data_IF_940986943513
#
_entry.id   IF_940986943513
#
_cell.length_a   1.000
_cell.length_b   1.000
_cell.length_c   1.000
_cell.angle_alpha   90.00
_cell.angle_beta   90.00
_cell.angle_gamma   90.00
#
_symmetry.space_group_name_H-M   'P 1'
#
loop_
_entity.id
_entity.type
_entity.pdbx_description
1 polymer ?
#
# COMPACT_ATOMS: atom_id res chain seq x y z
N UNK A 1 3.36 29.68 29.68
CA UNK A 1 4.67 28.85 29.48
C UNK A 1 4.87 27.24 29.09
N UNK A 2 3.54 26.33 29.70
CA UNK A 2 3.20 25.10 28.78
C UNK A 2 2.12 24.85 28.15
N UNK A 3 1.24 26.25 27.67
CA UNK A 3 0.23 26.42 26.76
C UNK A 3 1.04 26.87 25.76
N UNK A 4 2.22 27.86 25.56
CA UNK A 4 2.75 27.92 24.41
C UNK A 4 3.53 27.06 23.91
N UNK A 5 4.14 26.08 24.50
CA UNK A 5 5.06 25.21 24.24
C UNK A 5 3.87 23.79 23.10
N UNK A 6 3.08 23.68 23.85
CA UNK A 6 1.56 23.13 23.25
C UNK A 6 0.80 22.96 21.83
N UNK A 7 0.49 24.97 21.70
CA UNK A 7 0.30 25.85 20.71
C UNK A 7 1.36 25.44 19.56
N UNK A 8 3.03 25.68 19.48
CA UNK A 8 3.97 25.42 19.05
C UNK A 8 3.75 23.45 18.29
N UNK A 9 3.82 22.94 19.68
CA UNK A 9 3.80 21.02 19.23
C UNK A 9 2.56 21.32 18.26
N UNK A 10 1.48 21.08 18.25
CA UNK A 10 0.00 21.62 16.99
C UNK A 10 0.59 22.58 16.01
N UNK A 11 0.74 23.45 15.86
CA UNK A 11 1.36 23.67 14.55
C UNK A 11 2.29 23.57 13.86
N UNK A 12 3.07 22.67 14.34
CA UNK A 12 4.53 21.76 14.06
C UNK A 12 3.68 20.78 13.60
N UNK A 13 3.23 20.02 13.96
CA UNK A 13 2.39 18.57 14.10
C UNK A 13 1.75 18.70 12.21
N UNK A 14 1.27 19.70 12.22
CA UNK A 14 -0.24 20.11 11.13
C UNK A 14 0.46 20.44 10.27
N UNK A 15 1.46 21.71 9.79
CA UNK A 15 2.06 22.18 8.97
C UNK A 15 3.04 20.89 8.05
N UNK A 16 3.66 20.03 9.32
CA UNK A 16 4.17 18.54 8.68
C UNK A 16 3.58 17.61 8.09
N UNK A 17 2.26 17.44 8.70
CA UNK A 17 1.42 16.95 8.09
C UNK A 17 0.80 17.52 6.47
N UNK A 18 0.93 18.59 6.61
CA UNK A 18 0.19 19.01 5.48
C UNK A 18 1.41 19.55 4.36
N UNK A 19 2.76 19.76 4.80
CA UNK A 19 3.77 19.65 3.39
C UNK A 19 3.98 17.81 3.38
N UNK A 20 3.74 16.56 4.34
CA UNK A 20 4.33 15.94 4.07
C UNK A 20 3.09 15.36 2.64
N UNK A 21 1.80 15.29 3.11
CA UNK A 21 0.49 15.13 2.18
C UNK A 21 1.30 15.70 0.79
N UNK A 22 1.52 17.17 0.76
CA UNK A 22 1.32 17.68 -0.54
C UNK A 22 2.78 17.45 -1.21
N UNK A 23 4.19 17.10 -0.66
CA UNK A 23 5.21 16.40 -1.00
C UNK A 23 4.76 15.29 -1.50
N UNK A 24 4.21 14.55 -1.09
CA UNK A 24 4.39 12.97 -1.19
C UNK A 24 2.99 12.99 -2.72
N UNK A 25 2.31 14.01 -2.66
CA UNK A 25 1.28 14.22 -4.10
C UNK A 25 2.57 14.66 -5.16
N UNK A 26 3.20 15.40 -4.82
CA UNK A 26 4.27 15.78 -6.49
C UNK A 26 5.43 14.56 -6.36
N UNK A 27 5.98 14.10 -5.66
CA UNK A 27 6.63 13.22 -5.48
C UNK A 27 5.99 12.14 -6.53
N UNK A 28 4.81 11.42 -6.27
CA UNK A 28 4.15 10.49 -6.75
C UNK A 28 3.62 10.79 -8.09
N UNK A 29 3.45 12.33 -8.68
CA UNK A 29 3.03 12.54 -9.69
C UNK A 29 4.65 12.97 -11.08
N UNK A 30 5.08 13.24 -10.42
CA UNK A 30 6.49 13.19 -11.25
C UNK A 30 7.26 11.62 -11.24
N UNK A 31 6.47 10.84 -10.26
CA UNK A 31 6.96 9.19 -10.84
C UNK A 31 6.41 8.75 -11.72
N UNK A 32 5.06 9.23 -11.87
CA UNK A 32 4.28 8.68 -12.55
C UNK A 32 4.69 9.19 -14.11
N UNK A 33 5.38 11.19 -14.01
CA UNK A 33 6.09 11.36 -15.46
C UNK A 33 6.79 10.38 -16.27
N UNK A 34 7.83 10.15 -15.19
CA UNK A 34 9.04 9.21 -15.62
C UNK A 34 8.63 8.15 -15.99
N UNK A 35 7.84 7.27 -16.21
CA UNK A 35 7.39 6.33 -16.59
C UNK A 35 6.37 6.07 -18.25
N UNK A 36 7.06 4.91 -18.95
CA UNK A 36 6.81 4.72 -20.43
C UNK A 36 5.49 4.02 -20.24
N UNK A 37 4.26 5.06 -20.51
CA UNK A 37 3.15 4.54 -20.39
C UNK A 37 2.70 3.29 -21.52
N UNK A 38 3.33 3.33 -22.43
CA UNK A 38 3.70 1.57 -23.03
C UNK A 38 3.48 0.77 -22.10
N UNK A 39 4.88 0.70 -20.97
CA UNK A 39 5.32 -0.30 -20.08
C UNK A 39 4.58 -0.12 -19.16
N UNK A 40 3.79 0.62 -19.01
CA UNK A 40 2.37 0.75 -17.45
C UNK A 40 1.72 -0.31 -17.84
N UNK A 41 0.76 0.30 -19.30
CA UNK A 41 -0.15 -0.79 -20.23
C UNK A 41 0.49 -2.13 -19.81
N UNK A 42 1.64 -2.25 -20.49
CA UNK A 42 2.21 -3.94 -20.97
C UNK A 42 1.65 -4.35 -19.30
N UNK A 43 2.54 -4.04 -18.15
CA UNK A 43 2.58 -4.62 -17.06
C UNK A 43 1.07 -4.49 -16.66
N UNK A 44 0.53 -3.30 -16.60
CA UNK A 44 -0.89 -3.40 -16.22
C UNK A 44 -1.82 -4.20 -16.55
N UNK A 45 -2.10 -4.90 -17.98
CA UNK A 45 -2.81 -5.93 -18.33
C UNK A 45 -2.12 -7.12 -17.80
N UNK A 46 -0.87 -7.49 -17.85
CA UNK A 46 -0.14 -8.88 -17.11
C UNK A 46 -0.89 -9.14 -15.44
N UNK A 47 -0.89 -7.64 -14.82
CA UNK A 47 -0.59 -7.84 -13.39
C UNK A 47 -2.32 -7.96 -12.97
N UNK A 48 -3.09 -7.07 -14.01
CA UNK A 48 -4.38 -6.65 -13.60
C UNK A 48 -5.17 -8.48 -13.13
N UNK A 49 -5.41 -9.60 -13.44
CA UNK A 49 -5.70 -10.89 -12.73
C UNK A 49 -5.09 -10.90 -11.43
N UNK A 50 -3.94 -11.17 -11.63
CA UNK A 50 -3.16 -10.95 -10.04
C UNK A 50 -3.70 -10.23 -9.13
N UNK A 51 -3.71 -9.08 -9.61
CA UNK A 51 -3.94 -7.89 -8.82
C UNK A 51 -5.75 -8.24 -7.66
N UNK A 52 -6.33 -8.37 -9.01
CA UNK A 52 -8.20 -8.45 -8.64
C UNK A 52 -8.01 -9.59 -7.69
N UNK A 53 -7.40 -11.09 -7.95
CA UNK A 53 -7.60 -11.94 -7.13
C UNK A 53 -6.98 -12.00 -5.93
N UNK A 54 -5.53 -10.55 -5.69
CA UNK A 54 -5.34 -10.50 -4.23
C UNK A 54 -6.19 -9.52 -3.49
N UNK A 55 -6.73 -8.44 -4.28
CA UNK A 55 -7.62 -7.82 -3.62
C UNK A 55 -9.17 -8.95 -3.14
N UNK A 56 -9.47 -9.59 -4.15
CA UNK A 56 -10.74 -10.33 -3.61
C UNK A 56 -10.21 -11.25 -2.47
N UNK A 57 -9.22 -12.32 -2.46
CA UNK A 57 -8.81 -12.85 -1.43
C UNK A 57 -8.11 -12.15 0.01
N UNK A 58 -7.66 -10.70 0.01
CA UNK A 58 -7.57 -10.30 1.14
C UNK A 58 -8.58 -9.54 2.00
N UNK A 59 -10.18 -8.76 0.75
CA UNK A 59 -11.19 -8.86 2.13
C UNK A 59 -11.80 -10.26 2.13
N UNK A 60 -11.66 -11.26 1.55
CA UNK A 60 -12.52 -12.84 1.92
C UNK A 60 -11.68 -13.04 3.38
N UNK A 61 -10.56 -13.08 3.50
CA UNK A 61 -9.74 -12.97 4.36
C UNK A 61 -10.21 -12.36 5.49
N UNK A 62 -9.76 -10.98 5.57
CA UNK A 62 -10.71 -9.92 6.68
C UNK A 62 -11.75 -10.09 6.65
N UNK A 63 -13.03 -10.68 6.12
CA UNK A 63 -14.36 -11.01 6.47
C UNK A 63 -14.29 -12.46 7.46
N UNK A 64 -13.48 -13.32 6.78
CA UNK A 64 -13.35 -14.90 7.75
C UNK A 64 -13.11 -14.57 8.86
N UNK A 65 -11.64 -13.65 9.33
CA UNK A 65 -10.72 -13.18 10.29
C UNK A 65 -11.75 -12.41 11.41
N UNK A 66 -12.73 -11.32 10.54
CA UNK A 66 -13.26 -10.98 11.44
C UNK A 66 -14.47 -12.02 12.33
N UNK A 67 -15.28 -12.66 11.29
CA UNK A 67 -16.42 -13.82 11.72
C UNK A 67 -15.78 -15.00 13.19
N UNK A 68 -14.44 -15.15 12.64
CA UNK A 68 -13.84 -16.20 13.23
C UNK A 68 -13.22 -15.51 14.62
N UNK A 69 -12.61 -14.61 14.51
CA UNK A 69 -11.63 -13.56 16.13
C UNK A 69 -12.62 -12.80 16.57
N UNK A 70 -14.15 -12.55 15.82
CA UNK A 70 -14.94 -11.24 17.02
C UNK A 70 -14.36 -10.29 16.92
N UNK A 71 -13.62 -9.82 15.70
CA UNK A 71 -12.66 -8.67 16.03
C UNK A 71 -13.67 -7.57 15.46
N UNK A 72 -13.70 -5.61 15.98
CA UNK A 72 -14.78 -5.15 15.44
C UNK A 72 -14.67 -5.05 14.21
N UNK A 73 -16.02 -4.65 13.73
CA UNK A 73 -15.91 -4.40 11.88
C UNK A 73 -15.68 -3.36 11.08
N UNK A 74 -15.18 -2.25 12.03
CA UNK A 74 -14.87 -1.57 11.46
C UNK A 74 -13.04 -1.31 11.32
N UNK A 75 -12.53 -1.65 12.47
CA UNK A 75 -11.23 -2.43 12.09
C UNK A 75 -10.85 -3.49 10.91
N UNK A 76 -11.47 -4.81 10.88
CA UNK A 76 -11.62 -5.72 10.19
C UNK A 76 -11.74 -4.98 8.90
N UNK A 77 -12.70 -3.91 8.69
CA UNK A 77 -12.99 -3.49 7.31
C UNK A 77 -11.85 -2.48 6.79
N UNK A 78 -11.40 -1.45 7.72
CA UNK A 78 -10.23 -0.52 7.69
C UNK A 78 -8.88 -1.55 6.91
N UNK A 79 -8.75 -2.78 7.97
CA UNK A 79 -7.16 -3.47 7.93
C UNK A 79 -7.58 -4.25 5.98
N UNK A 80 -8.46 -4.82 6.44
CA UNK A 80 -9.26 -5.16 4.39
C UNK A 80 -9.17 -4.29 3.31
N UNK A 81 -9.81 -3.38 3.60
CA UNK A 81 -8.92 -2.12 2.44
C UNK A 81 -8.18 -2.12 2.66
N UNK A 82 -7.13 -1.56 3.33
CA UNK A 82 -5.86 -1.11 3.53
C UNK A 82 -5.27 -2.44 3.04
N UNK A 83 -4.90 -3.60 3.34
CA UNK A 83 -4.26 -4.69 2.70
C UNK A 83 -4.56 -5.33 1.15
N UNK A 84 -5.98 -4.43 1.26
CA UNK A 84 -6.39 -4.76 -0.27
C UNK A 84 -5.69 -4.23 -1.58
N UNK A 85 -5.35 -2.35 -0.95
CA UNK A 85 -4.98 -1.65 -1.69
C UNK A 85 -3.69 -1.06 -2.21
N UNK A 86 -3.80 -0.22 -0.69
CA UNK A 86 -2.18 0.79 -0.81
C UNK A 86 -1.70 1.34 0.54
N UNK A 87 -2.56 0.11 1.74
CA UNK A 87 -2.07 0.40 3.11
C UNK A 87 -3.00 1.50 3.74
N UNK A 88 -1.90 2.50 4.43
CA UNK A 88 -2.72 3.45 5.34
C UNK A 88 -3.49 4.90 4.29
N UNK A 89 -3.22 4.96 3.00
CA UNK A 89 -3.91 5.96 2.18
C UNK A 89 -5.57 5.10 2.47
N UNK A 90 -5.55 4.18 1.52
CA UNK A 90 -6.85 3.25 1.33
C UNK A 90 -7.42 2.94 2.78
N UNK A 91 -6.95 3.09 4.40
CA UNK A 91 -7.56 3.42 5.48
C UNK A 91 -8.05 4.45 5.84
N UNK A 92 -6.90 5.39 5.25
CA UNK A 92 -7.49 7.05 5.38
C UNK A 92 -8.84 7.47 4.53
N UNK A 93 -8.87 7.22 3.35
CA UNK A 93 -10.20 7.37 2.42
C UNK A 93 -10.72 6.64 3.18
N UNK A 94 -11.37 5.16 3.23
CA UNK A 94 -12.45 4.62 3.90
C UNK A 94 -13.08 4.86 5.47
N UNK A 95 -12.00 5.38 6.10
CA UNK A 95 -12.55 5.87 7.56
C UNK A 95 -13.36 6.80 7.62
N UNK A 96 -13.47 8.00 6.98
CA UNK A 96 -15.25 8.46 7.42
C UNK A 96 -16.04 8.20 6.62
N UNK A 97 -16.23 7.16 5.56
CA UNK A 97 -16.93 6.49 4.74
C UNK A 97 -17.95 5.60 6.17
N UNK A 98 -16.73 4.98 6.98
CA UNK A 98 -18.07 4.12 7.72
C UNK A 98 -17.94 4.77 8.88
N UNK A 99 -17.74 5.97 9.25
CA UNK A 99 -17.89 6.38 10.67
C UNK A 99 -16.53 5.85 11.93
N UNK A 100 -15.56 5.69 11.20
CA UNK A 100 -14.34 4.86 12.54
C UNK A 100 -14.12 6.07 13.21
N UNK A 101 -13.37 5.60 14.34
CA UNK A 101 -13.04 6.48 15.45
C UNK A 101 -11.34 6.64 15.46
N UNK A 102 -11.03 7.77 15.75
CA UNK A 102 -9.57 7.76 15.27
C UNK A 102 -8.27 6.68 16.02
N UNK A 103 -9.50 6.16 17.32
CA UNK A 103 -8.43 4.84 17.57
C UNK A 103 -8.68 3.51 17.05
N UNK A 104 -9.64 3.26 15.94
CA UNK A 104 -9.69 2.20 15.34
C UNK A 104 -9.13 2.44 14.09
N UNK A 105 -8.11 3.69 13.08
CA UNK A 105 -7.67 4.15 12.36
C UNK A 105 -6.55 4.07 12.72
N UNK A 106 -5.72 4.57 13.78
CA UNK A 106 -4.79 4.37 14.52
C UNK A 106 -4.20 2.97 14.55
N UNK A 107 -5.34 2.28 15.07
CA UNK A 107 -4.60 0.55 15.34
C UNK A 107 -4.52 0.05 13.81
N UNK A 108 -5.52 -0.03 13.09
CA UNK A 108 -5.38 -0.59 11.71
C UNK A 108 -4.55 -0.41 11.04
N UNK A 109 -3.54 1.18 11.15
CA UNK A 109 -2.72 1.62 10.46
C UNK A 109 -1.45 1.38 11.27
N UNK A 110 -1.25 1.15 12.21
CA UNK A 110 -0.48 0.44 12.61
C UNK A 110 0.21 -1.38 12.67
N UNK A 111 -0.73 -1.48 12.62
CA UNK A 111 -0.72 -3.26 12.20
C UNK A 111 -0.48 -3.16 10.72
N UNK A 112 -0.80 -2.54 9.65
CA UNK A 112 -0.42 -2.30 8.69
C UNK A 112 1.05 -1.77 8.18
N UNK A 113 1.18 -1.02 8.76
CA UNK A 113 2.85 -0.64 9.30
C UNK A 113 3.64 -1.89 9.63
N UNK A 114 3.14 -2.11 10.66
CA UNK A 114 4.38 -3.48 11.41
C UNK A 114 3.99 -4.88 10.11
N UNK A 115 3.44 -4.90 9.12
CA UNK A 115 3.12 -6.49 8.82
C UNK A 115 4.20 -5.68 7.37
N UNK A 116 3.80 -4.61 6.82
CA UNK A 116 4.98 -4.12 5.72
C UNK A 116 6.31 -4.07 5.81
N UNK A 117 6.82 -3.69 7.45
CA UNK A 117 7.96 -3.68 7.79
C UNK A 117 8.74 -4.85 7.74
N UNK A 118 8.00 -6.09 8.86
CA UNK A 118 7.85 -7.50 8.64
C UNK A 118 8.23 -7.84 6.76
N UNK A 119 7.41 -7.84 6.10
CA UNK A 119 7.14 -8.39 4.67
C UNK A 119 8.96 -7.61 3.95
N UNK A 120 9.02 -6.23 4.40
CA UNK A 120 10.13 -5.40 3.36
C UNK A 120 11.93 -6.52 4.06
N UNK A 121 11.57 -7.12 5.29
CA UNK A 121 12.76 -7.17 5.74
C UNK A 121 12.98 -8.98 5.32
N UNK A 122 11.84 -9.86 5.22
CA UNK A 122 11.60 -11.24 4.73
C UNK A 122 11.01 -11.62 3.33
N UNK A 123 11.08 -10.51 2.81
CA UNK A 123 10.00 -11.28 1.75
C UNK A 123 11.50 -11.39 0.43
N UNK A 124 12.82 -10.58 0.48
CA UNK A 124 14.22 -11.02 0.07
C UNK A 124 14.87 -12.74 0.38
N UNK A 125 14.36 -12.66 1.42
CA UNK A 125 15.03 -14.17 1.79
C UNK A 125 14.06 -15.29 1.31
N UNK A 126 12.72 -15.15 1.93
CA UNK A 126 11.64 -15.99 1.36
C UNK A 126 11.52 -16.14 -0.51
N UNK A 127 11.99 -15.14 -0.76
CA UNK A 127 11.59 -15.27 -2.42
C UNK A 127 13.27 -15.86 -2.63
N UNK A 128 14.53 -16.00 -2.37
CA UNK A 128 15.19 -16.93 -2.75
C UNK A 128 14.75 -18.49 -2.29
N UNK A 129 13.97 -19.00 -0.79
CA UNK A 129 13.94 -20.18 -0.38
C UNK A 129 12.18 -20.70 -1.20
N UNK A 130 11.70 -19.71 -2.12
CA UNK A 130 10.80 -19.94 -2.52
C UNK A 130 11.41 -20.06 -4.49
N UNK A 131 12.38 -19.86 -4.39
CA UNK A 131 12.87 -20.63 -5.81
C UNK A 131 12.94 -19.22 -6.64
N UNK A 132 12.77 -18.09 -6.45
CA UNK A 132 12.14 -16.86 -7.48
C UNK A 132 13.51 -16.70 -8.40
N UNK A 133 13.30 -16.55 -10.13
CA UNK A 133 14.22 -16.47 -10.84
C UNK A 133 15.15 -14.97 -10.35
N UNK A 134 16.50 -15.41 -9.94
CA UNK A 134 17.31 -14.63 -9.68
C UNK A 134 18.13 -13.42 -10.53
N UNK A 135 17.76 -14.12 -12.33
CA UNK A 135 18.78 -13.24 -13.04
C UNK A 135 17.65 -12.31 -13.60
N UNK A 136 16.60 -12.51 -13.83
CA UNK A 136 15.40 -11.30 -14.07
C UNK A 136 14.61 -10.42 -13.30
N UNK A 137 14.45 -10.98 -11.91
CA UNK A 137 13.78 -10.18 -10.96
C UNK A 137 12.59 -9.95 -11.06
N UNK A 138 11.84 -10.42 -12.29
CA UNK A 138 10.94 -9.77 -12.93
C UNK A 138 9.26 -10.23 -11.69
N UNK A 139 10.29 -12.15 -11.82
CA UNK A 139 8.95 -12.47 -10.87
C UNK A 139 8.53 -12.19 -9.33
N UNK A 140 9.92 -11.77 -8.86
CA UNK A 140 10.33 -11.32 -7.39
C UNK A 140 9.33 -9.91 -7.57
N UNK A 141 9.54 -8.82 -8.55
CA UNK A 141 8.93 -7.64 -8.53
C UNK A 141 7.38 -7.49 -8.77
N UNK A 142 6.69 -8.43 -9.25
CA UNK A 142 5.47 -8.96 -9.06
C UNK A 142 5.10 -9.21 -7.84
N UNK A 143 5.73 -10.20 -7.69
CA UNK A 143 5.42 -10.73 -5.95
C UNK A 143 5.44 -9.86 -5.21
N UNK A 144 6.66 -8.81 -4.87
CA UNK A 144 6.41 -7.92 -3.93
C UNK A 144 5.53 -6.29 -4.15
N UNK A 145 5.46 -6.21 -5.15
CA UNK A 145 4.36 -5.28 -5.87
C UNK A 145 3.02 -5.84 -5.36
N UNK A 146 3.03 -6.72 -5.50
CA UNK A 146 1.16 -7.55 -5.10
C UNK A 146 1.21 -7.61 -3.62
N UNK A 147 2.00 -8.15 -2.84
CA UNK A 147 2.32 -8.46 -1.70
C UNK A 147 2.45 -7.72 -0.34
N UNK A 148 3.44 -6.73 -1.05
CA UNK A 148 3.82 -5.68 0.30
C UNK A 148 2.57 -4.61 0.04
N UNK A 149 2.20 -3.71 1.15
CA UNK A 149 0.78 -2.70 1.08
C UNK A 149 1.60 -1.36 0.53
N UNK A 150 2.34 -1.28 1.25
CA UNK A 150 3.56 0.37 1.38
C UNK A 150 4.29 0.50 0.27
N UNK A 151 4.14 1.57 0.02
CA UNK A 151 5.09 1.85 -1.11
C UNK A 151 6.60 1.61 -1.05
N UNK A 152 6.88 2.36 0.53
CA UNK A 152 8.62 2.78 0.68
C UNK A 152 9.09 1.26 0.99
N UNK A 153 7.97 0.28 1.65
CA UNK A 153 8.29 -1.01 1.79
C UNK A 153 8.69 -2.13 0.93
N UNK A 154 7.52 -1.49 -0.22
CA UNK A 154 7.92 -2.36 -1.71
C UNK A 154 9.20 -2.01 -2.50
N UNK A 155 9.72 -0.39 -1.97
CA UNK A 155 11.11 -0.28 -2.65
C UNK A 155 12.10 -0.78 -2.32
N UNK A 156 12.06 -0.90 -0.74
CA UNK A 156 12.98 -1.39 -0.08
C UNK A 156 13.34 -2.77 -0.14
N UNK A 157 12.13 -4.01 -0.33
CA UNK A 157 12.53 -4.82 -0.91
C UNK A 157 12.87 -5.74 -1.99
N UNK A 158 12.46 -4.44 -2.61
CA UNK A 158 12.57 -4.97 -4.17
C UNK A 158 14.25 -4.35 -4.71
N UNK A 159 14.89 -3.20 -3.57
CA UNK A 159 16.09 -2.75 -4.14
C UNK A 159 16.65 -3.50 -3.48
N UNK A 160 17.02 -4.08 -2.21
CA UNK A 160 17.32 -5.60 -1.35
C UNK A 160 17.19 -6.33 -2.22
N UNK A 161 16.49 -6.89 -3.07
CA UNK A 161 16.55 -7.96 -3.79
C UNK A 161 17.38 -7.30 -5.02
N UNK A 162 17.48 -6.55 -5.95
CA UNK A 162 18.34 -6.25 -6.89
C UNK A 162 19.35 -5.68 -6.17
N UNK A 163 19.89 -5.25 -5.27
CA UNK A 163 21.40 -5.55 -4.51
C UNK A 163 22.03 -7.23 -4.15
N UNK A 164 20.62 -8.40 -4.17
CA UNK A 164 21.81 -9.02 -3.43
C UNK A 164 22.18 -10.05 -4.86
N UNK A 165 21.57 -9.53 -5.89
CA UNK A 165 21.53 -10.18 -7.05
C UNK A 165 22.06 -9.20 -8.27
N UNK A 166 22.68 -8.24 -7.97
CA UNK A 166 23.20 -7.35 -9.45
C UNK A 166 22.12 -7.16 -10.40
N UNK A 167 20.81 -7.06 -10.53
CA UNK A 167 20.21 -6.51 -11.08
C UNK A 167 19.89 -4.93 -11.24
N UNK A 168 20.94 -4.55 -11.27
CA UNK A 168 20.24 -2.98 -11.22
C UNK A 168 19.39 -2.34 -10.42
N UNK A 169 18.28 -2.18 -11.26
CA UNK A 169 17.10 -1.64 -10.90
C UNK A 169 15.95 -2.48 -11.39
N UNK A 170 15.76 -3.58 -12.49
CA UNK A 170 15.02 -4.23 -13.05
C UNK A 170 13.92 -5.16 -12.11
N UNK A 171 14.13 -5.24 -10.83
CA UNK A 171 13.21 -5.50 -9.62
C UNK A 171 12.80 -4.42 -9.29
N UNK A 172 13.23 -3.49 -8.97
CA UNK A 172 12.44 -2.40 -8.43
C UNK A 172 11.46 -1.64 -9.39
N UNK A 173 12.26 -1.10 -10.78
CA UNK A 173 11.06 -0.98 -11.36
C UNK A 173 9.69 -1.29 -11.91
N UNK A 174 9.87 -2.65 -11.54
CA UNK A 174 8.57 -3.73 -12.23
C UNK A 174 7.96 -3.48 -10.74
N UNK A 175 8.68 -3.82 -9.51
CA UNK A 175 7.71 -3.89 -8.14
C UNK A 175 6.91 -3.04 -8.10
N UNK A 176 7.34 -1.16 -8.53
CA UNK A 176 6.91 -0.13 -8.18
C UNK A 176 5.95 0.22 -9.68
N UNK A 177 6.08 -0.40 -10.48
CA UNK A 177 5.43 -0.27 -11.67
C UNK A 177 3.71 -1.17 -11.29
N UNK A 178 4.07 -2.36 -10.83
CA UNK A 178 3.10 -3.14 -10.31
C UNK A 178 2.02 -2.46 -9.32
N UNK A 179 2.79 -1.97 -8.47
CA UNK A 179 1.98 -1.46 -7.39
C UNK A 179 1.17 -0.12 -7.57
N UNK A 180 1.75 0.95 -8.71
CA UNK A 180 1.12 1.77 -8.74
C UNK A 180 -0.24 1.84 -9.59
N UNK A 181 0.14 0.30 -10.68
CA UNK A 181 -0.86 -0.31 -11.54
C UNK A 181 -2.25 0.04 -10.46
N UNK A 182 -1.77 -1.07 -9.05
CA UNK A 182 -2.66 -1.30 -8.46
C UNK A 182 -3.80 -0.17 -7.50
N UNK A 183 -2.73 0.42 -7.04
CA UNK A 183 -3.33 1.90 -6.62
C UNK A 183 -4.19 3.04 -7.32
N UNK A 184 -4.20 2.90 -8.78
CA UNK A 184 -5.76 2.95 -9.86
C UNK A 184 -6.63 2.38 -9.29
N UNK A 185 -6.90 1.31 -8.66
CA UNK A 185 -7.61 0.61 -8.45
C UNK A 185 -8.81 1.54 -7.48
N UNK A 186 -7.93 2.56 -6.46
CA UNK A 186 -8.72 3.21 -5.72
C UNK A 186 -9.64 4.18 -6.45
N UNK A 187 -9.41 4.55 -7.68
CA UNK A 187 -10.46 5.55 -8.44
C UNK A 187 -11.92 4.87 -8.39
N UNK A 188 -12.29 3.71 -9.11
CA UNK A 188 -13.47 3.39 -9.00
C UNK A 188 -13.89 2.99 -7.29
N UNK A 189 -13.46 2.31 -6.77
CA UNK A 189 -13.92 1.99 -5.39
C UNK A 189 -14.57 3.34 -4.68
N UNK A 190 -13.50 4.30 -4.64
CA UNK A 190 -13.86 5.60 -4.02
C UNK A 190 -15.09 6.12 -4.86
N UNK A 191 -15.01 6.24 -5.96
CA UNK A 191 -16.36 6.54 -6.88
C UNK A 191 -18.02 5.98 -6.79
N UNK A 192 -17.16 4.12 -6.52
CA UNK A 192 -18.66 3.58 -6.09
C UNK A 192 -19.37 3.96 -4.47
N UNK A 193 -18.47 4.08 -3.80
CA UNK A 193 -18.62 4.62 -2.21
C UNK A 193 -19.32 5.85 -2.26
N UNK A 194 -19.13 7.21 -2.81
CA UNK A 194 -19.45 8.36 -2.92
C UNK A 194 -20.94 8.37 -3.73
N UNK A 195 -21.21 7.84 -4.85
CA UNK A 195 -22.13 7.55 -5.22
C UNK A 195 -23.52 7.19 -4.80
N UNK A 196 -22.95 5.84 -4.03
CA UNK A 196 -24.07 5.21 -2.95
C UNK A 196 -24.23 6.05 -1.73
N UNK A 197 -23.51 7.15 -1.10
CA UNK A 197 -24.01 7.92 -0.36
C UNK A 197 -25.22 9.32 -0.97
N UNK A 198 -25.19 9.18 -2.44
CA UNK A 198 -26.09 10.66 -2.69
C UNK A 198 -27.07 9.88 -3.58
N UNK A 199 -27.73 8.48 -2.93
CA UNK A 199 -29.00 7.76 -2.94
C UNK A 199 -29.33 7.35 -1.86
#
# INVERSE_FOLDING_TARGET
EISECLVGSEMCIRDSTFTSKKILQYAVILLGFGMNLSVVLQTGKQSLPIILATISTSLIVAYLLHKIMHIPSKISTLIGVGSSICGGSAIAATAPVIEASDEEVAQSISVIFLFNMIAALLFPTLGTLLGFSTKSGEAFGIFAGTAINDTSSVTAAASTWDSMYHLQSATLDKAVTVKLTRTLAIIPVSYTHLRAHET
#
